data_IF_919045847400
#
_entry.id   IF_919045847400
#
_cell.length_a   1.000
_cell.length_b   1.000
_cell.length_c   1.000
_cell.angle_alpha   90.00
_cell.angle_beta   90.00
_cell.angle_gamma   90.00
#
_symmetry.space_group_name_H-M   'P 1'
#
loop_
_entity.id
_entity.type
_entity.pdbx_description
1 polymer ?
#
# COMPACT_ATOMS: atom_id res chain seq x y z
N UNK A 1 13.20 -85.74 -18.93
CA UNK A 1 12.79 -84.58 -18.96
C UNK A 1 12.60 -83.17 -17.62
N UNK A 2 13.47 -82.12 -18.38
CA UNK A 2 14.00 -80.97 -17.07
C UNK A 2 12.99 -80.12 -17.24
N UNK A 3 12.29 -79.79 -16.28
CA UNK A 3 10.86 -78.80 -15.77
C UNK A 3 11.89 -77.19 -15.97
N UNK A 4 12.11 -76.37 -16.46
CA UNK A 4 12.84 -74.93 -16.64
C UNK A 4 11.30 -74.25 -15.73
N UNK A 5 11.79 -73.93 -15.11
CA UNK A 5 11.13 -73.25 -13.93
C UNK A 5 11.60 -71.15 -13.90
N UNK A 6 10.66 -70.13 -14.73
CA UNK A 6 10.94 -69.44 -15.25
C UNK A 6 10.20 -68.56 -14.12
N UNK A 7 11.58 -68.12 -13.70
CA UNK A 7 10.97 -66.70 -12.18
C UNK A 7 10.82 -65.59 -13.08
N UNK A 8 9.72 -64.86 -13.32
CA UNK A 8 9.20 -63.63 -13.43
C UNK A 8 9.27 -62.50 -12.41
N UNK A 9 10.72 -61.87 -12.53
CA UNK A 9 10.66 -60.83 -11.46
C UNK A 9 9.54 -59.39 -11.74
N UNK A 10 9.43 -59.39 -11.31
CA UNK A 10 7.84 -57.97 -11.12
C UNK A 10 8.38 -56.85 -10.98
N UNK A 11 9.58 -56.47 -11.58
CA UNK A 11 9.88 -54.96 -10.67
C UNK A 11 8.54 -54.09 -10.78
N UNK A 12 8.47 -53.48 -9.51
CA UNK A 12 7.32 -52.35 -9.11
C UNK A 12 8.37 -51.55 -9.14
N UNK A 13 7.93 -50.87 -9.96
CA UNK A 13 8.18 -48.98 -10.22
C UNK A 13 7.81 -48.66 -9.16
N UNK A 14 7.73 -47.94 -8.31
CA UNK A 14 7.68 -46.86 -6.93
C UNK A 14 7.75 -45.81 -8.23
N UNK A 15 6.42 -45.08 -8.64
CA UNK A 15 6.52 -44.38 -9.25
C UNK A 15 6.63 -43.18 -8.11
N UNK A 16 7.85 -42.96 -7.19
CA UNK A 16 7.58 -41.77 -6.06
C UNK A 16 7.20 -40.72 -6.73
N UNK A 17 6.63 -39.67 -6.83
CA UNK A 17 5.92 -38.74 -7.20
C UNK A 17 6.75 -37.31 -6.61
N UNK A 18 7.87 -36.98 -7.31
CA UNK A 18 8.43 -35.90 -6.38
C UNK A 18 7.43 -35.09 -7.21
N UNK A 19 7.02 -34.72 -6.20
CA UNK A 19 6.32 -33.04 -6.33
C UNK A 19 7.23 -32.16 -6.60
N UNK A 20 7.85 -32.08 -7.00
CA UNK A 20 8.03 -30.63 -6.66
C UNK A 20 7.70 -29.35 -6.15
N UNK A 21 8.43 -28.92 -5.06
CA UNK A 21 8.41 -27.55 -4.61
C UNK A 21 7.77 -26.55 -5.41
N UNK A 22 6.52 -27.05 -6.41
CA UNK A 22 6.25 -25.65 -6.94
C UNK A 22 5.86 -24.16 -6.11
N UNK A 23 7.17 -23.62 -6.67
CA UNK A 23 7.05 -22.54 -5.94
C UNK A 23 5.52 -21.42 -5.21
N UNK A 24 5.36 -21.50 -3.98
CA UNK A 24 4.57 -21.45 -3.18
C UNK A 24 4.58 -19.83 -3.42
N UNK A 25 5.00 -19.23 -4.74
CA UNK A 25 4.71 -17.98 -4.99
C UNK A 25 3.95 -17.26 -4.45
N UNK A 26 4.50 -16.49 -2.99
CA UNK A 26 3.24 -15.75 -1.87
C UNK A 26 2.06 -15.19 -2.62
N UNK A 27 1.48 -15.63 -1.89
CA UNK A 27 -0.25 -15.59 -3.20
C UNK A 27 -0.07 -14.35 -2.42
N UNK A 28 0.23 -12.95 -3.11
CA UNK A 28 0.09 -11.45 -3.20
C UNK A 28 -1.42 -10.85 -4.04
N UNK A 29 -2.13 -10.32 -3.06
CA UNK A 29 -2.96 -9.73 -3.62
C UNK A 29 -3.42 -7.88 -3.37
N UNK A 30 -3.34 -6.98 -4.18
CA UNK A 30 -3.33 -5.63 -3.71
C UNK A 30 -5.56 -6.02 -4.27
N UNK A 31 -6.36 -4.98 -3.95
CA UNK A 31 -7.25 -4.09 -4.47
C UNK A 31 -8.01 -3.15 -4.48
N UNK A 32 -7.77 -2.12 -4.84
CA UNK A 32 -8.17 -0.67 -4.97
C UNK A 32 -9.70 -0.55 -5.02
N UNK A 33 -10.08 0.13 -4.35
CA UNK A 33 -11.85 0.26 -4.41
C UNK A 33 -11.90 2.05 -4.81
N UNK A 34 -12.08 1.96 -5.99
CA UNK A 34 -11.94 3.64 -5.93
C UNK A 34 -13.58 4.60 -5.28
N UNK A 35 -14.50 3.35 -5.29
CA UNK A 35 -15.43 4.10 -4.07
C UNK A 35 -14.70 5.15 -3.02
N UNK A 36 -14.17 4.06 -2.34
CA UNK A 36 -13.81 5.36 -1.31
C UNK A 36 -12.16 5.59 -0.71
N UNK A 37 -11.57 5.30 -2.29
CA UNK A 37 -9.88 6.07 -2.43
C UNK A 37 -9.39 4.93 -1.34
N UNK A 38 -9.31 3.68 -0.93
CA UNK A 38 -9.09 3.11 -0.45
C UNK A 38 -7.66 1.55 -1.04
N UNK A 39 -6.97 1.23 -0.59
CA UNK A 39 -6.46 0.18 -1.07
C UNK A 39 -6.05 -0.94 0.12
N UNK A 40 -6.34 -2.03 -0.01
CA UNK A 40 -5.90 -2.97 0.31
C UNK A 40 -4.84 -3.81 0.36
N UNK A 41 -3.85 -4.35 0.62
CA UNK A 41 -2.75 -5.49 0.49
C UNK A 41 -3.28 -6.79 1.03
N UNK A 42 -2.73 -7.71 0.73
CA UNK A 42 -2.85 -8.92 1.01
C UNK A 42 -1.63 -9.81 0.37
N UNK A 43 -1.14 -10.61 1.77
CA UNK A 43 -0.03 -11.91 1.94
C UNK A 43 -0.39 -13.09 1.65
N UNK A 44 -0.37 -13.82 1.95
CA UNK A 44 -0.53 -14.98 1.89
C UNK A 44 -1.99 -15.57 2.31
N UNK A 45 -2.96 -14.75 1.31
CA UNK A 45 -4.43 -14.53 2.11
C UNK A 45 -5.17 -13.96 2.95
N UNK A 46 -3.78 -13.23 4.01
CA UNK A 46 -4.47 -12.36 5.02
C UNK A 46 -4.14 -11.03 4.48
N UNK A 47 -5.01 -9.76 5.01
CA UNK A 47 -5.04 -8.55 4.70
C UNK A 47 -3.69 -8.26 5.87
N UNK A 48 -2.86 -7.72 5.60
CA UNK A 48 -1.52 -6.83 5.63
C UNK A 48 -1.72 -5.54 6.59
N UNK A 49 -2.62 -5.20 4.91
CA UNK A 49 -2.35 -3.33 5.53
C UNK A 49 -3.39 -2.60 4.30
N UNK A 50 -4.12 -1.98 5.05
CA UNK A 50 -5.09 -0.82 4.09
C UNK A 50 -4.18 0.27 4.19
N UNK A 51 -4.36 1.01 2.91
CA UNK A 51 -3.93 2.23 2.51
C UNK A 51 -4.94 3.43 2.26
N UNK A 52 -4.74 4.37 2.27
CA UNK A 52 -5.73 5.56 1.99
C UNK A 52 -4.53 5.86 0.23
N UNK A 53 -5.40 6.28 -0.77
CA UNK A 53 -5.24 6.16 -2.24
C UNK A 53 -6.18 7.32 -2.50
N UNK A 54 -5.35 8.35 -3.68
CA UNK A 54 -6.41 8.91 -4.50
C UNK A 54 -6.05 8.14 -6.54
N UNK A 55 -7.11 8.26 -6.57
CA UNK A 55 -7.52 7.51 -7.71
C UNK A 55 -7.90 8.93 -9.18
N UNK A 56 -8.36 8.78 -10.18
CA UNK A 56 -8.83 9.14 -11.66
C UNK A 56 -9.97 10.46 -10.88
N UNK A 57 -9.88 11.41 -11.61
CA UNK A 57 -10.69 12.88 -11.50
C UNK A 57 -11.90 12.64 -12.12
N UNK A 58 -11.83 11.77 -12.72
CA UNK A 58 -13.25 11.06 -13.42
C UNK A 58 -13.27 9.32 -13.48
N UNK A 59 -14.55 8.78 -13.06
CA UNK A 59 -14.88 7.40 -12.99
C UNK A 59 -13.79 6.86 -13.58
N UNK A 60 -13.87 7.20 -15.19
CA UNK A 60 -13.24 6.19 -16.49
C UNK A 60 -11.74 6.36 -16.05
N UNK A 61 -11.50 7.26 -15.97
CA UNK A 61 -10.05 7.50 -15.52
C UNK A 61 -8.82 6.32 -15.09
N UNK A 62 -9.30 5.78 -13.94
CA UNK A 62 -8.72 4.72 -13.38
C UNK A 62 -9.31 3.42 -13.59
N UNK A 63 -8.75 2.50 -14.77
CA UNK A 63 -9.57 1.56 -15.22
C UNK A 63 -10.29 0.29 -14.15
N UNK A 64 -10.92 -0.27 -14.26
CA UNK A 64 -11.99 -1.28 -13.68
C UNK A 64 -11.15 -2.65 -14.30
N UNK A 65 -10.92 -3.76 -13.24
CA UNK A 65 -10.27 -5.03 -13.94
C UNK A 65 -9.13 -5.62 -13.13
N UNK A 66 -9.28 -6.79 -13.63
CA UNK A 66 -8.04 -7.85 -12.80
C UNK A 66 -6.44 -7.02 -13.61
N UNK A 67 -5.85 -6.70 -13.26
CA UNK A 67 -4.52 -6.52 -13.72
C UNK A 67 -3.26 -7.11 -12.62
N UNK A 68 -1.87 -6.82 -13.31
CA UNK A 68 -0.98 -7.66 -12.33
C UNK A 68 -0.05 -6.41 -12.53
N UNK A 69 1.25 -6.24 -11.58
CA UNK A 69 1.91 -5.69 -11.57
C UNK A 69 2.94 -6.26 -12.41
N UNK A 70 3.50 -5.28 -13.47
CA UNK A 70 4.45 -5.63 -14.61
C UNK A 70 5.86 -5.16 -14.47
N UNK A 71 5.85 -3.89 -14.12
CA UNK A 71 7.11 -2.88 -13.86
C UNK A 71 7.31 -2.32 -12.49
N UNK A 72 8.71 -2.24 -11.76
CA UNK A 72 9.05 -2.05 -10.43
C UNK A 72 9.94 -1.23 -10.80
N UNK A 73 9.49 0.53 -10.55
CA UNK A 73 11.01 1.58 -10.53
C UNK A 73 10.99 2.46 -9.50
N UNK A 74 12.18 2.89 -9.16
CA UNK A 74 12.67 3.33 -8.40
C UNK A 74 13.09 5.08 -8.89
N UNK A 75 12.81 5.45 -8.48
CA UNK A 75 12.93 7.19 -8.83
C UNK A 75 12.90 7.39 -10.25
N UNK A 76 11.44 7.21 -11.08
CA UNK A 76 11.13 7.10 -12.26
C UNK A 76 10.95 8.42 -12.58
N UNK A 77 11.91 8.61 -13.91
CA UNK A 77 11.54 10.40 -14.44
C UNK A 77 10.14 10.65 -14.77
N UNK A 78 9.64 11.70 -14.60
CA UNK A 78 8.41 12.60 -15.31
C UNK A 78 9.16 12.75 -16.62
N UNK A 79 8.68 12.71 -17.51
CA UNK A 79 9.14 12.27 -18.92
C UNK A 79 8.53 14.01 -19.22
N UNK A 80 6.90 13.85 -19.05
CA UNK A 80 6.14 14.65 -19.69
C UNK A 80 6.71 15.95 -18.79
N UNK A 81 7.07 16.39 -18.11
CA UNK A 81 7.40 17.45 -17.32
C UNK A 81 8.72 18.03 -17.06
N UNK A 82 9.46 16.95 -17.57
CA UNK A 82 11.03 17.10 -17.85
C UNK A 82 11.72 16.96 -16.48
N UNK A 83 11.08 15.97 -15.11
CA UNK A 83 11.90 16.12 -13.77
C UNK A 83 12.28 14.85 -13.85
N UNK A 84 13.87 15.11 -13.01
CA UNK A 84 14.43 13.96 -13.00
C UNK A 84 13.60 12.71 -11.73
N UNK A 85 14.35 12.30 -12.00
CA UNK A 85 13.32 10.87 -10.75
C UNK A 85 14.51 11.20 -9.60
N UNK A 86 13.94 10.38 -8.41
CA UNK A 86 13.98 11.47 -7.02
C UNK A 86 13.85 12.96 -6.64
N UNK A 87 13.60 13.64 -7.88
CA UNK A 87 13.44 15.32 -7.24
C UNK A 87 12.09 15.83 -6.65
N UNK A 88 11.91 16.00 -5.30
CA UNK A 88 10.83 16.59 -5.12
C UNK A 88 9.88 16.88 -5.43
N UNK A 89 10.18 17.90 -6.23
CA UNK A 89 9.07 18.85 -7.20
C UNK A 89 8.30 17.04 -8.36
N UNK A 90 8.69 16.19 -8.45
CA UNK A 90 8.18 14.92 -9.29
C UNK A 90 6.82 13.94 -8.54
N UNK A 91 6.16 14.53 -9.46
CA UNK A 91 4.56 13.91 -9.02
C UNK A 91 4.68 12.68 -9.38
N UNK A 92 5.18 11.77 -9.35
CA UNK A 92 5.35 10.38 -9.63
C UNK A 92 5.83 9.91 -7.89
N UNK A 93 6.28 10.60 -7.04
CA UNK A 93 7.57 10.45 -6.16
C UNK A 93 8.58 9.69 -6.01
N UNK A 94 8.92 8.34 -5.25
CA UNK A 94 9.98 7.75 -5.35
C UNK A 94 10.06 6.58 -5.75
N UNK A 95 8.83 6.05 -5.99
CA UNK A 95 8.29 4.39 -6.36
C UNK A 95 7.55 4.61 -7.14
N UNK A 96 7.46 3.35 -8.27
CA UNK A 96 6.53 2.87 -9.83
C UNK A 96 6.34 1.47 -9.74
N UNK A 97 5.13 1.15 -9.64
CA UNK A 97 4.26 -0.26 -9.22
C UNK A 97 3.46 -0.23 -10.28
N UNK A 98 4.35 -0.32 -11.55
CA UNK A 98 3.56 -0.57 -12.99
C UNK A 98 2.50 -1.58 -13.05
N UNK A 99 1.11 -1.29 -13.34
CA UNK A 99 0.38 -2.50 -14.10
C UNK A 99 -0.15 -2.27 -15.55
N UNK A 100 -0.44 -3.43 -16.02
CA UNK A 100 -0.43 -4.03 -17.13
C UNK A 100 -2.27 -3.60 -17.30
N UNK A 101 -2.72 -2.71 -16.99
CA UNK A 101 -4.13 -1.90 -16.58
C UNK A 101 -3.88 -1.90 -18.73
N UNK A 102 -5.49 -1.88 -19.31
CA UNK A 102 -5.57 -1.56 -20.90
C UNK A 102 -4.37 -2.22 -21.55
N UNK A 103 -3.72 -3.44 -21.33
CA UNK A 103 -2.77 -4.14 -21.85
C UNK A 103 -1.86 -3.00 -21.98
N UNK A 104 -1.11 -2.13 -21.30
CA UNK A 104 -0.27 -1.34 -21.34
C UNK A 104 0.89 -2.01 -20.44
N UNK A 105 2.48 -1.92 -20.94
CA UNK A 105 3.39 -2.69 -20.30
C UNK A 105 4.04 -1.89 -18.84
N UNK A 106 2.62 -1.23 -18.44
CA UNK A 106 3.21 -0.86 -16.94
C UNK A 106 3.92 0.52 -17.06
N UNK A 107 4.01 1.71 -18.12
CA UNK A 107 4.29 2.74 -17.67
C UNK A 107 3.28 3.74 -18.13
N UNK A 108 2.28 3.49 -18.09
CA UNK A 108 1.18 4.22 -18.52
C UNK A 108 0.37 4.06 -16.94
N UNK A 109 0.18 3.00 -16.74
CA UNK A 109 -0.95 3.04 -15.27
C UNK A 109 -0.05 2.35 -13.98
N UNK A 110 0.00 2.78 -12.51
CA UNK A 110 0.47 2.61 -11.53
C UNK A 110 0.17 2.66 -10.44
N UNK A 111 0.42 2.21 -9.36
CA UNK A 111 0.09 2.80 -8.21
C UNK A 111 1.93 2.99 -8.40
N UNK A 112 1.98 4.41 -7.50
CA UNK A 112 2.98 5.30 -6.85
C UNK A 112 3.18 6.20 -5.97
N UNK A 113 4.14 6.87 -5.43
CA UNK A 113 4.01 8.01 -5.27
C UNK A 113 3.74 9.60 -5.39
N UNK A 114 3.61 10.55 -4.82
CA UNK A 114 3.79 11.87 -5.17
C UNK A 114 4.66 12.90 -4.61
N UNK A 115 4.28 14.74 -4.82
CA UNK A 115 4.75 15.33 -4.49
C UNK A 115 3.97 16.52 -3.57
N UNK A 116 2.45 15.63 -3.74
CA UNK A 116 1.34 16.69 -3.01
C UNK A 116 0.51 15.74 -2.46
N UNK A 117 0.82 15.74 -0.81
CA UNK A 117 0.63 15.10 -0.19
C UNK A 117 -1.36 14.95 0.18
N UNK A 118 -1.84 16.35 -0.15
CA UNK A 118 -3.21 16.99 0.10
C UNK A 118 -3.88 16.33 -0.66
N UNK A 119 -2.96 15.44 -2.02
CA UNK A 119 -4.17 14.68 -2.83
C UNK A 119 -4.35 13.24 -2.56
N UNK A 120 -3.81 12.42 -1.40
CA UNK A 120 -4.07 11.40 -1.00
C UNK A 120 -5.80 11.80 -0.67
N UNK A 121 -6.78 10.20 -0.92
CA UNK A 121 -7.69 10.28 -0.37
C UNK A 121 -9.08 10.90 -1.27
N UNK A 122 -8.76 11.77 -2.59
CA UNK A 122 -8.92 12.36 -3.49
C UNK A 122 -9.11 12.17 -4.63
N UNK A 123 -9.82 12.46 -5.23
CA UNK A 123 -10.35 12.19 -7.06
C UNK A 123 -9.46 13.36 -7.78
N UNK A 124 -8.58 13.13 -8.02
CA UNK A 124 -7.34 14.18 -8.96
C UNK A 124 -6.25 13.72 -10.04
N UNK A 125 -6.42 12.18 -10.09
CA UNK A 125 -5.01 11.67 -11.06
C UNK A 125 -6.01 11.95 -12.35
N UNK A 126 -4.96 11.48 -13.16
CA UNK A 126 -5.38 11.02 -14.58
C UNK A 126 -5.30 9.78 -15.04
N UNK A 127 -5.26 9.17 -13.95
CA UNK A 127 -5.68 7.23 -13.85
C UNK A 127 -4.46 6.51 -12.99
N UNK A 128 -3.54 7.22 -12.42
CA UNK A 128 -2.52 6.18 -11.17
C UNK A 128 -3.32 6.61 -10.43
N UNK A 129 -2.82 5.38 -9.94
CA UNK A 129 -3.01 5.31 -8.21
C UNK A 129 -1.99 6.40 -7.03
N UNK A 130 -2.19 7.60 -6.99
CA UNK A 130 -1.33 7.53 -5.84
C UNK A 130 -1.30 7.40 -4.26
N UNK A 131 0.03 7.74 -3.83
CA UNK A 131 0.13 6.95 -2.40
C UNK A 131 0.72 7.95 -1.74
N UNK A 132 0.67 8.23 -0.31
CA UNK A 132 1.79 8.73 0.16
C UNK A 132 3.75 7.65 -0.14
N UNK A 133 4.50 8.61 -0.02
CA UNK A 133 5.87 8.56 -0.83
C UNK A 133 6.39 7.27 0.02
N UNK A 134 6.21 7.44 1.91
CA UNK A 134 6.78 6.40 2.86
C UNK A 134 5.57 4.97 2.44
N UNK A 135 4.32 5.36 1.87
CA UNK A 135 3.33 4.35 2.00
C UNK A 135 4.00 3.07 0.76
N UNK A 136 4.11 3.64 -0.37
CA UNK A 136 4.13 3.40 -2.20
C UNK A 136 6.06 2.96 -1.53
N UNK A 137 6.93 3.49 -0.87
CA UNK A 137 8.20 2.52 -0.01
C UNK A 137 7.84 1.33 0.03
N UNK A 138 7.28 1.03 1.44
CA UNK A 138 7.20 0.40 2.21
C UNK A 138 6.17 -1.16 1.17
N UNK A 139 5.02 -0.64 0.16
CA UNK A 139 4.49 -1.55 -0.10
C UNK A 139 5.49 -1.93 -1.71
N UNK A 140 6.29 -0.94 -1.91
CA UNK A 140 7.63 -1.55 -3.16
C UNK A 140 8.15 -2.84 -3.21
N UNK A 141 8.57 -2.46 -1.27
CA UNK A 141 9.45 -3.55 -0.71
C UNK A 141 9.12 -4.85 -0.50
N UNK A 142 7.56 -4.74 -0.40
CA UNK A 142 6.61 -6.25 0.14
C UNK A 142 6.15 -7.00 -1.87
N UNK A 143 5.89 -6.04 -2.47
CA UNK A 143 5.13 -6.58 -3.56
C UNK A 143 6.16 -7.25 -4.76
N UNK A 144 5.85 -8.10 -5.61
CA UNK A 144 6.61 -9.20 -6.37
C UNK A 144 5.78 -9.01 -7.76
N UNK A 145 7.17 -9.21 -8.70
CA UNK A 145 6.77 -8.69 -10.31
C UNK A 145 5.11 -9.80 -9.96
N UNK A 146 4.32 -9.64 -11.07
CA UNK A 146 2.91 -10.67 -10.95
C UNK A 146 2.20 -10.65 -9.99
N UNK A 147 2.38 -10.05 -9.10
CA UNK A 147 1.63 -9.71 -7.66
C UNK A 147 -0.13 -9.24 -8.92
N UNK A 148 -1.03 -10.02 -8.43
CA UNK A 148 -2.32 -9.43 -9.22
C UNK A 148 -3.32 -8.34 -8.58
N UNK A 149 -3.22 -7.72 -8.96
CA UNK A 149 -4.29 -6.31 -8.90
C UNK A 149 -5.32 -5.95 -9.01
N UNK A 150 -6.77 -5.86 -8.07
CA UNK A 150 -7.76 -5.68 -8.70
C UNK A 150 -8.17 -4.15 -8.62
N UNK A 151 -8.78 -3.30 -9.42
CA UNK A 151 -9.39 -2.30 -9.51
C UNK A 151 -11.11 -2.39 -9.42
N UNK A 152 -11.35 -1.69 -8.28
CA UNK A 152 -12.89 -1.83 -8.58
C UNK A 152 -13.69 -0.27 -8.32
N UNK A 153 -14.83 -0.22 -8.43
CA UNK A 153 -16.25 0.93 -7.66
C UNK A 153 -16.98 -0.06 -7.21
N UNK A 154 -16.73 -0.39 -5.54
CA UNK A 154 -17.94 -1.20 -4.55
C UNK A 154 -18.06 -0.40 -3.45
N UNK A 155 -19.39 -0.47 -3.19
CA UNK A 155 -19.41 -0.29 -1.66
C UNK A 155 -19.66 -2.02 -0.64
N UNK A 156 -18.85 -2.67 -1.61
CA UNK A 156 -18.94 -3.76 -0.46
C UNK A 156 -17.45 -3.88 0.38
N UNK A 157 -17.11 -4.88 0.81
CA UNK A 157 -15.60 -4.99 1.75
C UNK A 157 -14.71 -5.63 0.90
N UNK A 158 -13.40 -5.43 1.48
CA UNK A 158 -12.32 -6.03 0.22
C UNK A 158 -12.78 -7.62 0.31
N UNK A 159 -12.55 -7.89 1.26
CA UNK A 159 -12.99 -9.77 1.65
C UNK A 159 -13.94 -9.78 0.70
N UNK A 160 -15.34 -9.69 0.70
CA UNK A 160 -16.27 -9.71 -0.41
C UNK A 160 -15.91 -9.40 -1.57
N UNK A 161 -15.47 -8.29 -2.36
CA UNK A 161 -14.33 -7.94 -3.46
C UNK A 161 -13.68 -9.12 -3.71
N UNK A 162 -12.61 -9.48 -2.82
CA UNK A 162 -11.90 -10.70 -2.70
C UNK A 162 -12.52 -11.81 -3.67
N UNK A 163 -13.89 -12.37 -3.11
CA UNK A 163 -14.18 -13.56 -3.00
C UNK A 163 -15.09 -13.33 -4.17
N UNK A 164 -15.45 -12.43 -4.41
CA UNK A 164 -15.81 -12.04 -5.69
C UNK A 164 -15.28 -12.32 -7.32
N UNK A 165 -14.01 -12.43 -6.50
CA UNK A 165 -12.95 -12.20 -7.88
C UNK A 165 -11.83 -13.68 -7.81
N UNK A 166 -12.44 -14.60 -6.73
CA UNK A 166 -11.79 -16.29 -6.66
C UNK A 166 -10.63 -16.22 -5.72
N UNK A 167 -10.64 -14.90 -5.16
CA UNK A 167 -9.37 -15.20 -3.75
C UNK A 167 -10.23 -15.63 -2.33
N UNK A 168 -9.76 -16.32 -1.51
CA UNK A 168 -10.21 -16.52 -0.27
C UNK A 168 -9.73 -15.79 0.66
N UNK A 169 -9.94 -14.43 1.45
CA UNK A 169 -8.96 -13.69 1.97
C UNK A 169 -9.29 -13.97 3.14
N UNK A 170 -8.46 -13.36 4.60
CA UNK A 170 -8.83 -13.44 5.99
C UNK A 170 -8.30 -12.31 6.76
N UNK A 171 -8.62 -11.53 7.29
CA UNK A 171 -8.67 -10.72 7.84
C UNK A 171 -9.56 -9.17 8.46
N UNK A 172 -9.25 -8.66 9.01
CA UNK A 172 -10.43 -7.65 9.83
C UNK A 172 -10.37 -6.40 9.23
N UNK A 173 -11.49 -6.01 8.21
CA UNK A 173 -11.30 -4.72 6.98
C UNK A 173 -11.40 -3.78 8.53
N UNK A 174 -11.57 -3.82 9.79
CA UNK A 174 -11.45 -2.90 10.29
C UNK A 174 -9.90 -2.53 10.29
N UNK A 175 -10.46 -1.21 9.79
CA UNK A 175 -8.78 -0.50 9.61
C UNK A 175 -8.16 -0.55 10.87
N UNK A 176 -7.03 -1.25 11.14
CA UNK A 176 -6.54 -1.46 12.50
C UNK A 176 -6.28 0.12 12.72
N UNK A 177 -7.05 0.94 13.66
CA UNK A 177 -6.65 2.31 14.19
C UNK A 177 -4.84 2.14 14.85
N UNK A 178 -4.15 1.14 14.71
CA UNK A 178 -2.87 0.90 15.10
C UNK A 178 -1.75 0.52 14.16
N UNK A 179 -2.16 0.61 12.81
CA UNK A 179 -0.83 -0.10 11.68
C UNK A 179 -0.94 0.43 10.20
N UNK A 180 -1.85 1.42 10.36
CA UNK A 180 -1.74 2.98 9.21
C UNK A 180 -0.92 3.55 9.62
N UNK A 181 0.38 3.76 9.18
CA UNK A 181 1.13 5.03 9.27
C UNK A 181 0.28 5.99 8.70
N UNK A 182 -0.62 6.56 10.03
CA UNK A 182 -1.58 7.63 9.25
C UNK A 182 -0.51 8.78 9.76
N UNK A 183 -0.40 9.38 8.43
CA UNK A 183 1.05 10.25 8.56
C UNK A 183 -0.49 11.84 9.47
N UNK A 184 -0.55 12.06 9.90
CA UNK A 184 -0.69 13.17 10.92
C UNK A 184 -0.25 14.98 10.16
N UNK A 185 -0.91 15.32 9.77
CA UNK A 185 -0.50 16.87 8.95
C UNK A 185 -1.46 17.59 9.24
N UNK A 186 -0.90 18.99 9.36
CA UNK A 186 -2.16 20.33 9.03
C UNK A 186 -3.18 19.36 7.84
N UNK A 187 -3.96 19.84 8.50
CA UNK A 187 -5.56 19.72 7.67
C UNK A 187 -5.89 17.93 8.27
N UNK A 188 -5.37 16.76 9.17
CA UNK A 188 -5.87 15.99 9.16
C UNK A 188 -6.56 15.98 10.93
N UNK A 189 -8.21 14.90 10.42
CA UNK A 189 -8.66 15.14 11.66
C UNK A 189 -9.24 13.73 12.15
N UNK A 190 -9.79 13.50 13.30
CA UNK A 190 -10.69 12.26 14.03
C UNK A 190 -9.70 11.95 15.38
N UNK A 191 -10.15 10.67 15.87
CA UNK A 191 -9.63 10.28 17.17
C UNK A 191 -7.86 10.35 16.72
N UNK A 192 -7.22 10.06 15.79
CA UNK A 192 -6.02 10.04 16.22
C UNK A 192 -5.43 11.40 16.34
N UNK A 193 -5.82 12.28 15.80
CA UNK A 193 -5.19 13.73 15.67
C UNK A 193 -5.41 13.80 17.28
N UNK A 194 -6.82 13.92 17.91
CA UNK A 194 -6.93 14.00 19.42
C UNK A 194 -6.02 13.41 20.28
N UNK A 195 -5.27 12.01 19.71
CA UNK A 195 -4.59 11.29 20.25
C UNK A 195 -3.32 11.92 20.58
N UNK A 196 -2.71 12.57 19.53
CA UNK A 196 -1.14 13.06 19.22
C UNK A 196 -1.25 14.58 20.10
N UNK A 197 -3.01 15.02 20.21
CA UNK A 197 -2.77 16.52 20.72
C UNK A 197 -2.78 16.47 22.21
N UNK A 198 -3.21 15.06 22.89
CA UNK A 198 -3.52 15.11 24.54
C UNK A 198 -1.69 14.45 24.30
N UNK A 199 -1.40 13.87 23.69
CA UNK A 199 0.36 13.60 23.87
C UNK A 199 1.38 13.65 23.93
N UNK A 200 0.93 15.02 23.23
CA UNK A 200 2.14 16.71 23.02
C UNK A 200 1.71 17.56 24.34
N UNK A 201 0.81 17.36 24.30
CA UNK A 201 -0.25 18.45 25.92
C UNK A 201 0.39 17.91 27.38
N UNK A 202 0.75 16.79 26.99
CA UNK A 202 1.20 15.56 28.05
C UNK A 202 2.88 15.96 28.35
N UNK A 203 3.48 15.97 27.31
CA UNK A 203 5.16 16.41 26.92
C UNK A 203 4.99 17.87 26.77
N UNK A 204 4.56 19.00 27.33
CA UNK A 204 4.39 20.31 27.88
C UNK A 204 4.66 20.91 26.28
N UNK A 205 4.25 20.18 25.25
CA UNK A 205 4.07 20.95 23.84
C UNK A 205 2.39 21.32 24.01
N UNK A 206 1.75 22.52 23.93
CA UNK A 206 0.17 22.95 23.82
C UNK A 206 0.15 23.21 22.68
N UNK A 207 -1.12 22.35 22.08
CA UNK A 207 -1.66 22.37 20.94
C UNK A 207 -2.87 23.46 20.85
N UNK A 208 -3.28 24.51 22.16
CA UNK A 208 -4.01 25.29 22.00
C UNK A 208 -5.79 24.47 22.21
N UNK A 209 -5.52 23.13 22.46
CA UNK A 209 -6.80 22.15 22.23
C UNK A 209 -6.82 21.04 21.96
N UNK A 210 -7.53 20.27 22.18
CA UNK A 210 -7.84 18.67 21.95
C UNK A 210 -9.03 18.56 21.29
N UNK A 211 -8.98 19.28 20.35
CA UNK A 211 -10.32 19.25 19.45
C UNK A 211 -10.47 18.48 18.18
N UNK A 212 -9.21 17.38 17.96
CA UNK A 212 -9.19 16.20 17.22
C UNK A 212 -9.10 16.51 15.57
N UNK A 213 -8.78 18.01 15.18
CA UNK A 213 -8.40 19.14 14.51
C UNK A 213 -6.55 19.34 14.45
N UNK A 214 -6.31 18.81 13.55
CA UNK A 214 -4.60 19.07 13.43
C UNK A 214 -4.85 20.36 12.58
N UNK A 215 -4.58 21.65 13.04
CA UNK A 215 -4.47 22.49 12.65
C UNK A 215 -2.77 23.68 12.83
N UNK A 216 -3.14 24.75 12.30
CA UNK A 216 -1.90 25.41 12.83
C UNK A 216 -0.94 25.35 14.02
N UNK A 217 -1.88 25.44 15.22
CA UNK A 217 -1.39 25.36 16.52
C UNK A 217 -0.41 23.87 16.70
N UNK A 218 -1.38 22.78 16.21
CA UNK A 218 -0.82 21.24 16.78
C UNK A 218 0.07 21.06 15.79
N UNK A 219 0.43 21.74 14.35
CA UNK A 219 1.66 21.79 13.71
C UNK A 219 2.69 22.37 14.02
N UNK A 220 2.75 23.97 14.80
CA UNK A 220 3.69 24.26 15.46
C UNK A 220 4.26 23.57 16.48
N UNK A 221 3.07 23.10 17.54
CA UNK A 221 3.99 21.97 18.43
C UNK A 221 4.50 20.50 18.27
N UNK A 222 3.92 19.90 16.96
CA UNK A 222 4.95 19.12 16.34
C UNK A 222 5.84 19.48 15.83
N UNK A 223 6.19 20.46 15.29
CA UNK A 223 7.39 20.83 14.74
C UNK A 223 8.71 21.62 15.91
N UNK A 224 7.80 21.79 16.86
CA UNK A 224 8.66 22.11 18.45
C UNK A 224 9.34 20.75 19.03
N UNK A 225 8.16 19.74 18.98
CA UNK A 225 8.34 18.81 19.46
C UNK A 225 9.55 17.89 18.68
N UNK A 226 9.85 17.97 17.34
CA UNK A 226 10.72 17.08 16.79
C UNK A 226 11.90 17.72 16.76
N UNK A 227 12.07 19.38 16.99
CA UNK A 227 13.04 20.23 17.29
C UNK A 227 13.95 19.61 18.27
N UNK A 228 13.28 19.66 19.42
CA UNK A 228 13.60 19.20 20.77
C UNK A 228 14.04 17.69 21.06
N UNK A 229 13.79 16.47 20.19
CA UNK A 229 13.89 15.19 20.11
C UNK A 229 14.64 14.57 18.65
N UNK A 230 15.78 16.16 18.21
CA UNK A 230 16.84 15.92 16.61
C UNK A 230 15.63 15.24 15.67
N UNK A 231 14.50 15.40 15.35
CA UNK A 231 13.71 15.22 14.27
C UNK A 231 14.04 16.20 13.16
N UNK A 232 13.75 15.90 12.16
CA UNK A 232 13.17 17.24 11.39
C UNK A 232 12.11 17.69 11.70
N UNK A 233 12.02 18.87 11.75
CA UNK A 233 11.11 20.14 11.98
C UNK A 233 9.93 20.64 11.08
N UNK A 234 9.86 19.11 10.53
CA UNK A 234 8.90 19.34 9.07
C UNK A 234 7.30 19.52 9.76
N UNK A 235 6.78 19.63 10.61
CA UNK A 235 5.37 19.30 11.34
C UNK A 235 4.63 18.29 10.94
N UNK A 236 5.03 16.92 10.19
CA UNK A 236 4.64 15.64 9.70
C UNK A 236 4.60 14.61 11.16
N UNK A 237 3.78 14.02 11.20
CA UNK A 237 3.98 13.43 12.14
C UNK A 237 3.40 11.76 11.62
N UNK A 238 4.62 11.28 11.22
CA UNK A 238 5.68 10.31 10.58
C UNK A 238 5.72 9.46 11.36
N UNK A 239 6.46 7.97 11.27
CA UNK A 239 6.66 7.04 11.68
C UNK A 239 7.74 6.86 13.02
N UNK A 240 8.63 8.03 12.63
CA UNK A 240 9.85 8.56 13.12
C UNK A 240 9.21 9.05 14.56
N UNK A 241 8.60 10.23 14.24
CA UNK A 241 8.12 10.86 15.16
C UNK A 241 6.59 10.45 15.99
N UNK A 242 6.28 9.34 15.71
CA UNK A 242 4.86 8.52 16.19
C UNK A 242 5.59 7.61 17.17
N UNK A 243 6.99 7.25 16.87
CA UNK A 243 8.31 6.35 17.89
C UNK A 243 8.55 7.09 18.65
N UNK A 244 8.84 8.53 18.48
CA UNK A 244 9.62 9.81 19.62
C UNK A 244 8.26 9.89 20.13
N UNK A 245 7.18 9.85 20.14
CA UNK A 245 5.58 10.66 20.69
C UNK A 245 5.18 9.11 21.72
N UNK A 246 5.97 8.20 21.64
CA UNK A 246 5.11 6.50 21.80
C UNK A 246 3.76 6.92 21.30
N UNK A 247 3.64 6.81 20.92
CA UNK A 247 1.94 7.09 20.02
C UNK A 247 2.19 6.15 19.17
N UNK A 248 0.86 4.76 18.86
CA UNK A 248 0.55 3.77 17.80
C UNK A 248 0.18 4.74 15.87
#
# INVERSE_FOLDING_TARGET
MKKFIVFVLIFFFCFGGYSNPSDAASKQLIIINKSNNQMAYYENNKLVRVFIVATGKKSSYTPEGKFKVVTKIVNRPYYKGKIRGGDPKNPLGNRWLGINALNTPGNTYAIHGNNDSKSIGKYVSAGCIRMYNEDVKWLYGKVKMNTNVIITSSSKSFASIAATNGYKVSGSESIPVGNTISILKNGSNGPQVRELQKRLTTLGYSTKGIDGVFGNNTEISVKKFQKNNKLTPDGIVGPKTKKALGIK
#
